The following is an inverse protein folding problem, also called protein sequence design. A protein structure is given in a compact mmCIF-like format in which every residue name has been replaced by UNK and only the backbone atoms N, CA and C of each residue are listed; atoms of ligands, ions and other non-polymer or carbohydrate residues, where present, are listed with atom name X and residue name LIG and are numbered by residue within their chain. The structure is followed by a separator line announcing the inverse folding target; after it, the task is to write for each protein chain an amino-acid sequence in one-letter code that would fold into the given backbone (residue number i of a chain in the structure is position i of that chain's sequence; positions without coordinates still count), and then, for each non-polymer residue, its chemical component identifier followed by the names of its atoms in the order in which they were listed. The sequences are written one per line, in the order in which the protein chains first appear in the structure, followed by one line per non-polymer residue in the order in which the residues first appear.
data_IF_134854788105
#
_entry.id   IF_134854788105
#
_cell.length_a   1.000
_cell.length_b   1.000
_cell.length_c   1.000
_cell.angle_alpha   90.00
_cell.angle_beta   90.00
_cell.angle_gamma   90.00
#
_symmetry.space_group_name_H-M   'P 1'
#
loop_
_entity.id
_entity.type
_entity.pdbx_description
1 polymer ?
#
# COMPACT_ATOMS: atom_id res chain seq x y z
N UNK A 1 -16.52 0.17 4.01
CA UNK A 1 -16.22 -0.41 2.40
C UNK A 1 -14.55 -0.65 2.48
N UNK A 2 -14.28 -1.85 2.87
CA UNK A 2 -12.87 -2.17 3.15
C UNK A 2 -11.66 -1.80 2.69
N UNK A 3 -11.70 -2.38 1.59
CA UNK A 3 -10.81 -2.42 0.64
C UNK A 3 -10.50 -0.96 -0.35
N UNK A 4 -11.67 -0.16 -0.38
CA UNK A 4 -11.52 1.57 -0.83
C UNK A 4 -11.19 2.42 0.00
N UNK A 5 -11.45 1.97 1.21
CA UNK A 5 -10.79 2.49 2.52
C UNK A 5 -9.11 2.69 2.77
N UNK A 6 -9.07 1.65 2.60
CA UNK A 6 -7.64 0.96 2.99
C UNK A 6 -6.60 2.25 1.33
N UNK A 7 -7.33 1.70 0.49
CA UNK A 7 -6.72 2.31 -0.54
C UNK A 7 -6.14 3.51 -0.77
N UNK A 8 -7.36 4.71 0.29
CA UNK A 8 -7.87 6.20 0.23
C UNK A 8 -6.32 6.34 1.54
N UNK A 9 -6.91 5.70 2.24
CA UNK A 9 -5.77 5.71 3.71
C UNK A 9 -4.63 5.79 3.43
N UNK A 10 -3.94 4.65 2.49
CA UNK A 10 -2.53 4.06 1.23
C UNK A 10 -1.99 5.38 0.74
N UNK A 11 -3.08 5.81 0.04
CA UNK A 11 -2.84 7.01 -0.86
C UNK A 11 -2.54 8.54 -0.36
N UNK A 12 -3.05 8.31 0.86
CA UNK A 12 -2.88 9.54 1.75
C UNK A 12 -1.78 9.59 2.79
N UNK A 13 -1.36 8.62 3.07
CA UNK A 13 -0.14 8.09 3.89
C UNK A 13 1.09 8.40 2.42
N UNK A 14 1.01 7.79 1.08
CA UNK A 14 2.00 7.92 0.17
C UNK A 14 2.51 9.52 0.11
N UNK A 15 0.87 10.38 -0.34
CA UNK A 15 1.49 12.07 -0.46
C UNK A 15 2.51 12.38 0.29
N UNK A 16 1.86 11.99 2.05
CA UNK A 16 2.29 13.22 3.30
C UNK A 16 3.74 12.51 3.76
N UNK A 17 4.24 11.33 3.51
CA UNK A 17 5.42 10.30 3.38
C UNK A 17 6.39 9.94 2.49
N UNK A 18 7.40 10.84 1.89
CA UNK A 18 8.25 10.22 1.31
C UNK A 18 9.31 9.05 1.60
N UNK A 19 8.88 7.71 1.28
CA UNK A 19 9.50 6.42 1.51
C UNK A 19 10.53 6.92 0.73
N UNK A 20 10.70 6.55 -0.54
CA UNK A 20 12.58 6.53 -1.43
C UNK A 20 13.33 7.88 -0.28
N UNK A 21 13.12 8.87 0.01
CA UNK A 21 13.96 10.38 0.41
C UNK A 21 13.71 9.89 2.04
N UNK A 22 13.24 9.37 2.48
CA UNK A 22 13.58 8.83 4.33
C UNK A 22 15.04 8.31 4.74
N UNK A 23 15.49 8.46 5.25
CA UNK A 23 16.57 7.74 5.55
C UNK A 23 16.37 6.67 7.10
N UNK A 24 17.51 5.58 7.39
CA UNK A 24 16.82 5.02 8.08
C UNK A 24 17.53 4.77 9.42
N UNK A 25 16.86 4.27 10.10
CA UNK A 25 15.58 2.77 9.70
C UNK A 25 13.93 3.69 9.21
N UNK A 26 13.65 4.53 8.66
CA UNK A 26 12.63 4.79 8.48
C UNK A 26 12.00 4.32 7.43
N UNK A 27 13.04 4.66 6.04
CA UNK A 27 12.67 4.11 4.98
C UNK A 27 12.73 2.67 4.52
N UNK A 28 13.28 1.60 6.08
CA UNK A 28 12.74 0.30 5.41
C UNK A 28 11.29 0.09 6.21
N UNK A 29 11.16 0.60 7.65
CA UNK A 29 9.76 0.41 8.30
C UNK A 29 8.39 1.39 7.11
N UNK A 30 9.00 2.36 6.17
CA UNK A 30 8.44 2.52 5.08
C UNK A 30 8.11 1.70 4.15
N UNK A 31 8.84 0.90 3.69
CA UNK A 31 8.39 -0.23 2.87
C UNK A 31 7.89 -1.22 2.73
N UNK A 32 8.19 -1.45 4.39
CA UNK A 32 7.63 -2.52 4.95
C UNK A 32 6.01 -2.39 4.58
N UNK A 33 5.36 -1.11 5.49
CA UNK A 33 4.22 -0.32 4.90
C UNK A 33 3.51 -1.03 3.94
N UNK A 34 4.69 -0.22 2.76
CA UNK A 34 3.88 -0.18 1.59
C UNK A 34 3.69 -1.94 1.08
N UNK A 35 4.99 -2.56 1.14
CA UNK A 35 4.62 -3.94 0.71
C UNK A 35 3.64 -5.13 1.53
N UNK A 36 3.18 -4.36 2.60
CA UNK A 36 2.10 -5.53 3.61
C UNK A 36 0.51 -4.56 3.06
N UNK A 37 0.78 -3.25 2.72
CA UNK A 37 -0.44 -2.83 2.48
C UNK A 37 -0.78 -3.19 0.94
N UNK A 38 0.31 -3.08 -0.16
CA UNK A 38 -0.18 -4.01 -1.49
C UNK A 38 -0.32 -5.18 -1.22
N UNK A 39 0.00 -6.53 -0.69
CA UNK A 39 -0.73 -7.22 -0.20
C UNK A 39 -2.41 -7.84 0.16
N UNK A 40 -2.02 -6.92 1.24
CA UNK A 40 -3.72 -6.75 2.07
C UNK A 40 -4.49 -6.11 0.49
N UNK A 41 -4.28 -5.07 -0.18
CA UNK A 41 -5.46 -4.66 -1.19
C UNK A 41 -5.54 -5.88 -2.38
N UNK A 42 -4.41 -6.50 -2.82
CA UNK A 42 -4.50 -7.50 -3.67
C UNK A 42 -5.15 -8.65 -3.11
N UNK A 43 -5.22 -9.27 -1.95
CA UNK A 43 -5.88 -10.11 -1.38
C UNK A 43 -7.44 -9.44 -1.19
N UNK A 44 -7.84 -8.44 -1.08
CA UNK A 44 -9.23 -7.82 -0.96
C UNK A 44 -9.54 -7.81 -2.45
N UNK A 45 -8.98 -7.56 -3.49
CA UNK A 45 -9.40 -7.02 -5.09
C UNK A 45 -9.69 -8.63 -5.45
N UNK A 46 -8.84 -10.03 -5.28
CA UNK A 46 -8.97 -11.29 -5.48
C UNK A 46 -10.07 -11.69 -5.05
N UNK A 47 -10.71 -11.41 -3.65
CA UNK A 47 -11.71 -11.91 -3.43
C UNK A 47 -12.91 -11.18 -3.94
N UNK A 48 -13.08 -9.93 -4.08
CA UNK A 48 -13.68 -9.16 -5.13
C UNK A 48 -14.06 -10.11 -6.48
N UNK A 49 -12.92 -10.59 -7.36
CA UNK A 49 -12.68 -11.39 -8.62
C UNK A 49 -12.27 -10.36 -9.17
N UNK A 50 -11.70 -9.57 -8.60
CA UNK A 50 -10.94 -8.17 -9.71
C UNK A 50 -9.49 -8.29 -9.43
N UNK A 51 -9.06 -8.93 -10.98
CA UNK A 51 -7.91 -8.90 -11.32
C UNK A 51 -6.87 -7.66 -11.15
N UNK A 52 -5.77 -7.92 -10.38
CA UNK A 52 -4.56 -7.04 -9.89
C UNK A 52 -3.29 -6.76 -10.87
N UNK A 53 -2.69 -5.67 -11.42
CA UNK A 53 -1.56 -6.14 -12.03
C UNK A 53 -0.91 -6.32 -11.45
N UNK A 54 0.57 -7.19 -11.93
CA UNK A 54 1.28 -7.52 -11.47
C UNK A 54 3.02 -6.23 -11.11
N UNK A 55 2.41 -5.00 -11.62
CA UNK A 55 2.75 -3.94 -10.79
C UNK A 55 1.45 -2.69 -10.64
N UNK A 56 1.92 -2.52 -9.58
CA UNK A 56 1.30 -1.58 -9.14
C UNK A 56 2.38 -0.02 -9.39
#
# INVERSE_FOLDING_TARGET
NYVLELARAFHSYFEACPVLKAEEPIRSSRLALCELTSRTLKQGLNLLGIDVPERM
#
